data_IF_229889968718
#
_entry.id   IF_229889968718
#
_cell.length_a   1.000
_cell.length_b   1.000
_cell.length_c   1.000
_cell.angle_alpha   90.00
_cell.angle_beta   90.00
_cell.angle_gamma   90.00
#
_symmetry.space_group_name_H-M   'P 1'
#
loop_
_entity.id
_entity.type
_entity.pdbx_description
1 polymer ?
#
# COMPACT_ATOMS: atom_id res chain seq x y z
N UNK A 1 14.22 -35.31 -18.32
CA UNK A 1 12.87 -35.95 -19.04
C UNK A 1 12.50 -36.39 -17.15
N UNK A 2 13.50 -37.38 -16.43
CA UNK A 2 12.90 -37.90 -15.47
C UNK A 2 12.67 -36.86 -14.16
N UNK A 3 13.35 -35.97 -13.94
CA UNK A 3 13.10 -35.06 -13.01
C UNK A 3 12.03 -34.26 -13.06
N UNK A 4 11.83 -33.57 -13.97
CA UNK A 4 10.78 -33.31 -14.96
C UNK A 4 9.58 -33.59 -14.55
N UNK A 5 9.00 -35.09 -14.91
CA UNK A 5 8.66 -36.07 -14.48
C UNK A 5 7.77 -36.39 -13.34
N UNK A 6 9.00 -36.24 -12.07
CA UNK A 6 8.97 -36.20 -10.81
C UNK A 6 7.84 -35.21 -10.36
N UNK A 7 8.97 -33.89 -10.84
CA UNK A 7 7.95 -32.73 -10.28
C UNK A 7 6.52 -32.51 -10.54
N UNK A 8 6.28 -32.94 -11.61
CA UNK A 8 4.97 -32.63 -12.45
C UNK A 8 4.07 -34.42 -11.64
N UNK A 9 4.78 -35.33 -11.59
CA UNK A 9 3.55 -36.66 -10.65
C UNK A 9 3.87 -35.66 -8.99
N UNK A 10 4.60 -34.67 -8.42
CA UNK A 10 3.94 -33.99 -7.45
C UNK A 10 3.54 -33.15 -7.40
N UNK A 11 3.43 -32.12 -8.49
CA UNK A 11 2.24 -31.49 -8.40
C UNK A 11 0.70 -31.90 -8.48
N UNK A 12 0.42 -33.06 -9.25
CA UNK A 12 -0.32 -33.86 -8.99
C UNK A 12 -1.05 -34.32 -7.89
N UNK A 13 0.22 -35.09 -7.21
CA UNK A 13 -0.32 -35.57 -5.73
C UNK A 13 -0.35 -34.63 -4.53
N UNK A 14 0.27 -33.61 -4.71
CA UNK A 14 -0.65 -32.61 -3.78
C UNK A 14 -1.33 -31.72 -4.59
N UNK A 15 -1.72 -31.95 -5.88
CA UNK A 15 -3.23 -31.42 -5.85
C UNK A 15 -4.68 -32.04 -5.73
N UNK A 16 -4.52 -33.68 -5.92
CA UNK A 16 -5.29 -34.47 -4.93
C UNK A 16 -5.40 -34.91 -3.82
N UNK A 17 -4.37 -33.96 -3.13
CA UNK A 17 -4.41 -34.19 -1.16
C UNK A 17 -4.26 -35.72 -0.98
N UNK A 18 -3.28 -36.49 -1.70
CA UNK A 18 -2.97 -37.71 -1.47
C UNK A 18 -2.59 -38.28 0.11
N UNK A 19 -3.31 -38.95 0.53
CA UNK A 19 -2.76 -39.27 1.98
C UNK A 19 -1.63 -39.84 2.29
N UNK A 20 -0.95 -40.22 1.25
CA UNK A 20 0.20 -40.51 1.54
C UNK A 20 1.25 -39.47 1.34
N UNK A 21 1.25 -38.44 0.80
CA UNK A 21 1.50 -36.90 0.91
C UNK A 21 1.68 -36.44 2.15
N UNK A 22 0.39 -36.44 3.13
CA UNK A 22 0.22 -35.67 4.16
C UNK A 22 1.06 -36.59 5.07
N UNK A 23 1.23 -38.12 5.42
CA UNK A 23 1.96 -38.61 5.92
C UNK A 23 3.52 -39.05 5.82
N UNK A 24 3.85 -38.74 4.30
CA UNK A 24 5.38 -38.37 4.36
C UNK A 24 6.10 -36.78 3.90
N UNK A 25 5.21 -35.74 4.09
CA UNK A 25 5.21 -34.60 4.12
C UNK A 25 6.55 -33.92 3.85
N UNK A 26 7.27 -34.20 5.33
CA UNK A 26 8.32 -34.18 5.96
C UNK A 26 9.68 -34.49 4.86
N UNK A 27 9.72 -35.65 4.66
CA UNK A 27 10.64 -36.29 3.70
C UNK A 27 10.48 -35.42 2.12
N UNK A 28 9.46 -35.09 1.86
CA UNK A 28 9.28 -34.75 0.59
C UNK A 28 9.66 -33.41 0.54
N UNK A 29 9.20 -32.68 1.38
CA UNK A 29 9.71 -31.13 1.55
C UNK A 29 11.55 -30.72 1.69
N UNK A 30 12.06 -31.86 2.67
CA UNK A 30 13.11 -32.45 2.91
C UNK A 30 14.04 -32.46 1.10
N UNK A 31 13.83 -33.06 0.51
CA UNK A 31 14.32 -33.42 -0.41
C UNK A 31 13.83 -32.30 -1.65
N UNK A 32 12.53 -31.82 -1.43
CA UNK A 32 12.64 -30.86 -2.42
C UNK A 32 13.11 -29.28 -2.01
N UNK A 33 13.79 -29.17 -0.59
CA UNK A 33 14.76 -28.21 -0.53
C UNK A 33 16.04 -28.68 -0.61
N UNK A 34 16.39 -30.01 -0.71
CA UNK A 34 17.69 -30.29 -0.82
C UNK A 34 18.18 -29.98 -2.44
N UNK A 35 16.70 -30.26 -3.01
CA UNK A 35 17.11 -30.74 -4.68
C UNK A 35 16.93 -28.95 -5.00
N UNK A 36 16.39 -28.12 -4.30
CA UNK A 36 16.79 -26.84 -5.05
C UNK A 36 17.87 -26.24 -4.38
N UNK A 37 18.51 -26.45 -3.21
CA UNK A 37 19.67 -26.07 -2.48
C UNK A 37 21.03 -26.82 -3.37
N UNK A 38 20.94 -27.76 -4.36
CA UNK A 38 21.98 -28.21 -4.93
C UNK A 38 21.74 -28.55 -7.00
N UNK A 39 20.73 -28.16 -7.07
CA UNK A 39 20.86 -28.23 -8.48
C UNK A 39 19.44 -26.90 -8.87
N UNK A 40 19.54 -25.89 -8.34
CA UNK A 40 18.86 -24.64 -8.88
C UNK A 40 20.16 -24.07 -9.12
N UNK A 41 20.41 -23.49 -10.36
CA UNK A 41 21.64 -22.47 -10.79
C UNK A 41 20.64 -21.53 -11.95
N UNK A 42 21.63 -20.43 -12.00
CA UNK A 42 21.26 -19.83 -13.11
C UNK A 42 20.81 -20.16 -14.84
N UNK A 43 21.37 -21.08 -14.79
CA UNK A 43 20.77 -22.04 -15.86
C UNK A 43 19.72 -22.88 -15.85
N UNK A 44 19.77 -23.53 -14.95
CA UNK A 44 18.75 -24.78 -14.54
C UNK A 44 17.20 -24.10 -14.10
N UNK A 45 17.25 -22.55 -13.50
CA UNK A 45 15.90 -22.11 -13.33
C UNK A 45 15.16 -21.77 -14.36
N UNK A 46 15.58 -22.07 -15.62
CA UNK A 46 14.78 -21.09 -16.95
C UNK A 46 14.10 -22.63 -17.25
N UNK A 47 14.72 -23.89 -16.82
CA UNK A 47 14.05 -25.16 -17.01
C UNK A 47 12.97 -25.65 -15.91
N UNK A 48 13.18 -25.65 -14.83
CA UNK A 48 12.21 -25.79 -13.50
C UNK A 48 11.65 -25.21 -13.05
N UNK A 49 11.84 -23.40 -13.12
CA UNK A 49 11.38 -22.50 -11.85
C UNK A 49 9.97 -22.24 -12.35
N UNK A 50 9.38 -22.24 -13.05
CA UNK A 50 7.57 -22.22 -13.17
C UNK A 50 6.79 -23.43 -12.41
N UNK A 51 7.97 -24.63 -12.85
CA UNK A 51 7.02 -25.55 -11.96
C UNK A 51 7.50 -25.98 -10.51
N UNK A 52 8.77 -25.28 -10.06
CA UNK A 52 9.17 -25.34 -8.81
C UNK A 52 8.33 -24.10 -8.15
N UNK A 53 7.79 -23.19 -8.77
CA UNK A 53 6.52 -22.33 -8.20
C UNK A 53 5.59 -22.78 -7.97
N UNK A 54 4.93 -23.44 -8.94
CA UNK A 54 3.47 -24.29 -9.10
C UNK A 54 3.66 -24.74 -7.83
N UNK A 55 4.23 -26.14 -7.61
CA UNK A 55 4.95 -27.33 -6.94
C UNK A 55 4.49 -26.43 -5.35
N UNK A 56 5.36 -25.52 -4.87
CA UNK A 56 5.50 -24.68 -4.08
C UNK A 56 4.10 -24.15 -3.60
N UNK A 57 3.95 -23.41 -4.86
CA UNK A 57 2.35 -22.72 -4.24
C UNK A 57 1.43 -23.72 -4.41
N UNK A 58 0.78 -24.62 -4.87
CA UNK A 58 -0.23 -25.66 -4.04
C UNK A 58 0.40 -26.20 -3.19
N UNK A 59 1.44 -26.38 -2.59
CA UNK A 59 1.67 -26.94 -0.98
C UNK A 59 1.63 -26.14 0.19
N UNK A 60 1.75 -24.97 -0.64
CA UNK A 60 1.50 -23.41 0.61
C UNK A 60 0.26 -23.37 1.14
N UNK A 61 -0.79 -23.51 -0.11
CA UNK A 61 -2.15 -23.92 0.12
C UNK A 61 -2.69 -24.48 0.14
N UNK A 62 -2.10 -25.72 0.78
CA UNK A 62 -2.51 -27.10 1.24
C UNK A 62 -2.30 -27.40 2.66
N UNK A 63 -0.92 -26.87 2.86
CA UNK A 63 -0.51 -27.33 3.81
C UNK A 63 0.23 -26.86 4.67
N UNK A 64 0.00 -25.58 4.91
CA UNK A 64 0.25 -24.10 5.19
C UNK A 64 -0.71 -23.59 6.30
N UNK A 65 -0.57 -23.68 7.12
CA UNK A 65 0.31 -23.60 8.47
C UNK A 65 0.73 -25.27 8.68
N UNK A 66 2.16 -25.38 8.75
CA UNK A 66 3.04 -26.48 8.65
C UNK A 66 2.45 -26.79 10.06
N UNK A 67 3.08 -27.99 10.67
CA UNK A 67 3.00 -27.89 12.34
C UNK A 67 4.45 -27.54 12.88
N UNK A 68 3.99 -27.69 13.95
CA UNK A 68 5.36 -26.75 14.89
C UNK A 68 6.79 -28.08 14.98
N UNK A 69 6.07 -29.26 14.93
CA UNK A 69 7.35 -30.57 14.67
C UNK A 69 7.78 -30.62 12.89
N UNK A 70 6.82 -30.50 12.37
CA UNK A 70 7.53 -30.27 10.60
C UNK A 70 8.33 -28.94 10.51
N UNK A 71 8.25 -27.88 11.21
CA UNK A 71 9.12 -27.14 11.20
C UNK A 71 10.49 -27.11 11.92
N UNK A 72 9.79 -27.69 13.35
CA UNK A 72 11.82 -28.12 14.00
C UNK A 72 12.43 -29.37 13.15
N UNK A 73 11.81 -30.09 12.57
CA UNK A 73 12.50 -31.69 12.44
C UNK A 73 13.25 -30.69 10.54
N UNK A 74 12.23 -29.84 10.11
CA UNK A 74 13.35 -29.40 8.75
C UNK A 74 13.81 -28.07 9.64
N UNK A 75 14.01 -27.50 10.50
CA UNK A 75 14.90 -26.75 11.04
C UNK A 75 15.83 -27.24 11.80
N UNK A 76 15.96 -28.75 12.14
CA UNK A 76 17.38 -29.06 12.64
C UNK A 76 17.98 -30.39 11.80
N UNK A 77 17.80 -30.85 10.95
CA UNK A 77 17.93 -31.96 9.94
C UNK A 77 19.32 -31.63 9.43
N UNK A 78 20.11 -32.17 9.53
CA UNK A 78 22.00 -31.54 9.21
C UNK A 78 21.42 -32.20 7.54
N UNK A 79 20.42 -32.87 6.87
CA UNK A 79 20.23 -33.51 5.81
C UNK A 79 18.89 -32.06 5.02
N UNK A 80 18.24 -31.97 5.85
CA UNK A 80 17.48 -30.89 5.49
C UNK A 80 18.30 -29.51 5.60
N UNK A 81 18.91 -28.85 5.07
CA UNK A 81 19.38 -27.73 4.57
C UNK A 81 17.85 -26.75 4.06
N UNK A 82 17.37 -26.30 5.34
CA UNK A 82 16.16 -25.42 4.94
C UNK A 82 16.86 -24.29 4.88
N UNK A 83 17.28 -24.03 3.80
CA UNK A 83 18.30 -22.52 2.78
C UNK A 83 19.76 -22.76 3.80
N UNK A 84 20.49 -23.72 3.11
CA UNK A 84 21.36 -23.44 3.71
C UNK A 84 22.20 -21.98 4.00
N UNK A 85 23.37 -21.52 4.80
CA UNK A 85 23.72 -20.24 4.79
C UNK A 85 24.12 -20.00 3.49
N UNK A 86 24.54 -20.70 3.06
CA UNK A 86 25.17 -20.56 0.97
C UNK A 86 24.10 -20.60 -0.16
N UNK A 87 23.37 -21.55 0.24
CA UNK A 87 21.96 -21.13 -0.49
C UNK A 87 21.32 -19.67 -0.18
N UNK A 88 20.94 -19.56 0.76
CA UNK A 88 20.18 -18.19 1.25
C UNK A 88 21.43 -17.20 0.59
N UNK A 89 22.70 -17.08 0.49
CA UNK A 89 23.63 -16.13 0.25
C UNK A 89 24.15 -15.65 -1.28
N UNK A 90 23.62 -17.13 -1.81
CA UNK A 90 23.43 -16.91 -3.11
C UNK A 90 22.25 -16.83 -4.14
N UNK A 91 20.67 -16.99 -3.33
CA UNK A 91 19.45 -16.21 -3.57
C UNK A 91 19.64 -14.32 -3.80
N UNK A 92 20.84 -14.05 -2.23
CA UNK A 92 20.94 -12.40 -2.11
C UNK A 92 21.78 -12.34 -3.24
N UNK A 93 23.11 -12.86 -3.59
CA UNK A 93 23.41 -12.65 -4.44
C UNK A 93 22.73 -12.29 -6.21
N UNK A 94 21.88 -13.63 -6.31
CA UNK A 94 21.29 -13.14 -7.57
C UNK A 94 20.23 -12.23 -7.80
N UNK A 95 19.54 -11.69 -6.37
CA UNK A 95 18.59 -10.72 -6.70
C UNK A 95 19.19 -9.35 -7.28
N UNK A 96 20.94 -9.38 -6.11
CA UNK A 96 21.62 -8.46 -6.68
C UNK A 96 22.23 -8.22 -8.29
N UNK A 97 22.03 -9.30 -9.17
CA UNK A 97 22.36 -9.64 -10.33
C UNK A 97 21.49 -9.16 -11.53
N UNK A 98 21.79 -7.62 -11.49
CA UNK A 98 20.63 -6.73 -12.64
C UNK A 98 20.68 -7.16 -13.50
N UNK A 99 21.88 -8.10 -14.35
CA UNK A 99 22.11 -8.30 -15.86
C UNK A 99 20.85 -9.16 -15.99
N UNK A 100 20.41 -10.28 -15.12
CA UNK A 100 19.26 -11.20 -15.43
C UNK A 100 18.05 -10.82 -14.39
N UNK A 101 17.30 -10.17 -14.96
CA UNK A 101 16.02 -9.29 -14.03
C UNK A 101 15.15 -11.04 -14.19
N UNK A 102 14.85 -11.80 -14.55
CA UNK A 102 14.10 -13.14 -15.20
C UNK A 102 14.78 -13.86 -13.82
N UNK A 103 16.07 -13.95 -13.52
CA UNK A 103 16.16 -14.77 -12.78
C UNK A 103 15.76 -14.11 -11.30
N UNK A 104 16.17 -12.60 -11.23
CA UNK A 104 15.98 -12.01 -10.04
C UNK A 104 14.16 -12.16 -9.65
N UNK A 105 13.58 -12.08 -10.28
CA UNK A 105 11.92 -12.19 -10.30
C UNK A 105 11.71 -13.21 -9.86
N UNK A 106 12.29 -14.63 -10.29
CA UNK A 106 11.74 -16.09 -9.85
C UNK A 106 12.51 -16.17 -8.48
N UNK A 107 13.51 -15.62 -8.76
CA UNK A 107 14.00 -15.57 -6.88
C UNK A 107 13.20 -14.95 -6.00
N UNK A 108 12.74 -13.93 -6.20
CA UNK A 108 11.70 -13.36 -5.65
C UNK A 108 10.51 -14.19 -5.28
N UNK A 109 9.96 -15.18 -6.26
CA UNK A 109 8.57 -15.74 -6.31
C UNK A 109 8.88 -16.82 -5.56
N UNK A 110 10.28 -17.31 -5.33
CA UNK A 110 10.34 -18.67 -4.54
C UNK A 110 11.08 -17.98 -3.52
N UNK A 111 11.44 -17.26 -2.89
CA UNK A 111 11.61 -16.31 -1.40
C UNK A 111 10.09 -16.66 -0.87
N UNK A 112 9.36 -15.83 -1.60
CA UNK A 112 7.46 -16.15 -1.07
C UNK A 112 7.28 -16.99 -0.71
N UNK A 113 7.29 -17.84 -1.49
CA UNK A 113 7.26 -19.64 -1.53
C UNK A 113 7.38 -20.21 0.12
N UNK A 114 9.13 -19.89 -0.17
CA UNK A 114 9.48 -20.67 1.04
C UNK A 114 9.22 -19.15 2.64
N UNK A 115 9.23 -18.33 2.50
CA UNK A 115 8.96 -17.74 3.35
C UNK A 115 7.03 -17.79 4.35
N UNK A 116 6.51 -17.90 3.44
CA UNK A 116 4.84 -18.22 3.70
C UNK A 116 5.27 -20.39 4.25
N UNK A 117 5.97 -21.33 3.65
CA UNK A 117 6.09 -22.44 4.19
C UNK A 117 6.91 -22.27 5.80
N UNK A 118 7.99 -21.72 6.05
CA UNK A 118 8.67 -21.55 7.09
C UNK A 118 7.45 -19.98 7.69
N UNK A 119 6.61 -19.86 7.71
CA UNK A 119 5.96 -18.34 8.51
C UNK A 119 6.26 -18.71 10.01
N UNK A 120 6.42 -19.63 10.46
CA UNK A 120 6.47 -20.43 11.59
C UNK A 120 7.56 -19.97 12.51
N UNK A 121 8.70 -19.71 11.84
CA UNK A 121 10.27 -19.12 12.26
C UNK A 121 10.31 -17.70 12.10
N UNK A 122 9.74 -17.24 11.29
CA UNK A 122 9.93 -15.94 10.78
C UNK A 122 8.64 -14.98 12.37
N UNK A 123 7.47 -15.63 12.43
CA UNK A 123 6.31 -15.48 13.35
C UNK A 123 7.15 -15.06 14.63
N UNK A 124 8.24 -16.22 14.82
CA UNK A 124 8.82 -16.55 16.17
C UNK A 124 9.74 -15.76 16.10
N UNK A 125 10.62 -15.07 15.11
CA UNK A 125 11.88 -14.30 15.23
C UNK A 125 13.28 -15.34 15.43
N UNK A 126 12.75 -16.28 14.90
CA UNK A 126 14.25 -17.27 15.39
C UNK A 126 14.97 -17.44 13.96
N UNK A 127 16.56 -17.18 14.53
CA UNK A 127 17.39 -16.76 13.52
C UNK A 127 17.70 -17.15 12.00
N UNK A 128 17.04 -17.94 11.89
CA UNK A 128 16.65 -18.61 10.12
C UNK A 128 15.57 -18.02 9.94
N UNK A 129 14.27 -17.63 10.69
CA UNK A 129 13.43 -16.75 9.87
C UNK A 129 14.13 -15.08 9.52
N UNK A 130 14.89 -14.91 10.52
CA UNK A 130 15.69 -13.33 9.86
C UNK A 130 16.60 -13.51 8.86
N UNK A 131 17.66 -14.63 8.17
CA UNK A 131 18.14 -14.92 7.09
C UNK A 131 16.51 -15.67 6.27
N UNK A 132 15.63 -15.91 5.71
CA UNK A 132 15.05 -15.85 4.98
C UNK A 132 14.88 -14.08 4.63
N UNK A 133 13.96 -13.53 5.70
CA UNK A 133 14.10 -12.49 5.20
C UNK A 133 15.26 -11.35 4.94
N UNK A 134 16.57 -11.34 5.23
CA UNK A 134 17.39 -10.57 4.75
C UNK A 134 17.96 -10.67 3.10
N UNK A 135 17.19 -12.32 2.40
CA UNK A 135 17.53 -12.23 1.32
C UNK A 135 16.05 -11.30 0.90
N UNK A 136 15.35 -11.10 0.26
CA UNK A 136 14.43 -10.27 -0.12
C UNK A 136 14.41 -7.99 0.53
N UNK A 137 15.29 -8.20 1.84
CA UNK A 137 15.79 -6.69 1.37
C UNK A 137 16.51 -6.02 0.65
N UNK A 138 17.30 -6.66 -0.01
CA UNK A 138 18.25 -6.18 -1.32
C UNK A 138 17.18 -5.67 -2.28
N UNK A 139 15.96 -7.25 -2.49
CA UNK A 139 15.26 -6.38 -3.70
C UNK A 139 14.85 -5.52 -3.62
N UNK A 140 14.46 -4.47 -2.51
CA UNK A 140 13.33 -3.40 -2.12
C UNK A 140 14.68 -1.97 -2.39
N UNK A 141 16.11 -2.29 -2.65
CA UNK A 141 16.70 -1.26 -2.78
C UNK A 141 17.67 -1.57 -3.79
N UNK A 142 17.73 -2.50 -5.06
CA UNK A 142 18.35 -2.70 -6.29
C UNK A 142 17.75 -1.43 -6.91
N UNK A 143 18.45 -0.91 -8.16
CA UNK A 143 18.80 -0.17 -8.89
C UNK A 143 17.63 -0.43 -10.15
N UNK A 144 17.00 -1.72 -10.46
CA UNK A 144 16.21 -2.03 -11.32
C UNK A 144 14.60 -1.83 -10.37
N UNK A 145 13.58 -0.96 -10.98
CA UNK A 145 12.15 -1.44 -10.69
C UNK A 145 11.17 -2.33 -10.89
N UNK A 146 11.43 -3.49 -11.66
CA UNK A 146 10.79 -4.31 -11.95
C UNK A 146 11.05 -5.52 -10.93
N UNK A 147 12.03 -5.58 -10.08
CA UNK A 147 12.58 -6.12 -9.37
C UNK A 147 12.09 -5.60 -8.05
N UNK A 148 11.99 -4.35 -7.64
CA UNK A 148 11.87 -4.06 -6.39
C UNK A 148 10.15 -3.88 -6.54
N UNK A 149 9.29 -3.95 -7.60
CA UNK A 149 7.75 -4.14 -7.99
C UNK A 149 7.63 -5.13 -7.25
N UNK A 150 8.00 -6.07 -7.97
CA UNK A 150 7.90 -7.74 -7.74
C UNK A 150 8.24 -7.77 -5.78
N UNK A 151 9.17 -7.34 -5.36
CA UNK A 151 9.17 -7.20 -4.18
C UNK A 151 8.31 -6.95 -2.87
N UNK A 152 7.73 -5.57 -3.54
CA UNK A 152 6.62 -5.10 -3.07
C UNK A 152 5.21 -6.26 -3.06
N UNK A 153 5.65 -6.71 -4.35
CA UNK A 153 4.32 -7.66 -4.25
C UNK A 153 3.78 -8.90 -3.50
N UNK A 154 5.21 -9.42 -3.90
CA UNK A 154 5.64 -10.71 -2.83
C UNK A 154 5.64 -10.48 -1.53
N UNK A 155 6.04 -8.86 -0.91
CA UNK A 155 5.71 -8.80 0.61
C UNK A 155 4.48 -8.76 1.05
N UNK A 156 3.65 -8.11 -0.15
CA UNK A 156 2.02 -8.40 -0.08
C UNK A 156 1.54 -9.00 0.59
N UNK A 157 1.72 -10.29 -0.18
CA UNK A 157 1.50 -11.88 -0.43
C UNK A 157 2.00 -12.28 1.17
N UNK A 158 2.93 -12.17 1.71
CA UNK A 158 3.40 -12.70 2.59
C UNK A 158 2.45 -12.16 3.99
N UNK A 159 2.73 -10.71 3.63
CA UNK A 159 1.64 -10.23 5.33
C UNK A 159 0.54 -10.49 5.21
N UNK A 160 -0.32 -11.04 4.30
CA UNK A 160 -1.58 -11.70 4.15
C UNK A 160 -1.75 -12.84 4.69
N UNK A 161 -0.60 -13.41 4.23
CA UNK A 161 -0.42 -15.33 4.66
C UNK A 161 -0.34 -15.44 6.28
N UNK A 162 0.74 -14.47 6.62
CA UNK A 162 0.96 -14.50 8.24
C UNK A 162 -0.26 -13.97 9.24
N UNK A 163 -0.48 -12.88 8.67
CA UNK A 163 -2.32 -12.49 9.17
C UNK A 163 -3.43 -13.50 9.74
N UNK A 164 -3.68 -14.11 8.44
CA UNK A 164 -4.56 -15.37 8.57
C UNK A 164 -3.93 -16.43 9.16
N UNK A 165 -3.26 -16.56 9.97
CA UNK A 165 -2.84 -17.51 10.91
C UNK A 165 -3.04 -17.66 12.32
N UNK A 166 -4.12 -18.60 12.35
CA UNK A 166 -5.05 -18.55 13.39
C UNK A 166 -4.75 -19.02 14.58
N UNK A 167 -3.52 -19.54 14.85
CA UNK A 167 -2.46 -19.91 16.12
C UNK A 167 -1.92 -18.96 16.79
N UNK A 168 -2.20 -17.82 16.87
CA UNK A 168 -1.73 -16.25 16.77
C UNK A 168 -2.45 -15.39 18.27
N UNK A 169 -1.81 -15.32 19.59
CA UNK A 169 -2.32 -14.57 20.13
C UNK A 169 -2.36 -13.41 19.57
N UNK A 170 -3.47 -12.90 19.33
CA UNK A 170 -3.35 -11.12 18.76
C UNK A 170 -2.97 -10.11 19.42
N UNK A 171 -2.71 -10.05 20.50
CA UNK A 171 -2.09 -8.86 21.50
C UNK A 171 -0.54 -8.49 21.53
N UNK A 172 0.24 -10.04 21.99
CA UNK A 172 1.69 -9.69 21.56
C UNK A 172 2.44 -9.75 20.66
N UNK A 173 1.86 -10.70 19.57
CA UNK A 173 2.97 -10.54 18.01
C UNK A 173 2.25 -9.23 17.13
N UNK A 174 1.69 -7.98 17.44
CA UNK A 174 1.00 -6.92 16.45
C UNK A 174 2.09 -6.73 16.54
N UNK A 175 3.04 -5.74 17.90
CA UNK A 175 4.47 -4.87 17.64
C UNK A 175 5.34 -5.05 16.98
N UNK A 176 5.80 -6.83 17.03
CA UNK A 176 6.79 -7.17 16.45
C UNK A 176 6.45 -7.65 15.19
N UNK A 177 5.90 -8.01 14.48
CA UNK A 177 5.18 -8.38 13.45
C UNK A 177 4.97 -7.22 12.49
N UNK A 178 4.72 -5.82 13.04
CA UNK A 178 4.25 -4.02 13.04
C UNK A 178 5.72 -3.76 12.53
N UNK A 179 6.59 -4.07 13.41
CA UNK A 179 8.27 -3.71 12.57
C UNK A 179 8.86 -4.06 11.87
N UNK A 180 8.55 -5.52 11.93
CA UNK A 180 8.99 -6.35 10.63
C UNK A 180 8.35 -6.14 9.37
N UNK A 181 7.10 -5.91 9.21
CA UNK A 181 6.01 -5.72 8.27
C UNK A 181 7.08 -3.77 7.43
N UNK A 182 6.83 -3.21 8.34
CA UNK A 182 7.20 -1.79 8.36
C UNK A 182 8.83 -1.62 7.24
N UNK A 183 9.53 -2.04 8.00
CA UNK A 183 10.49 -2.18 7.12
C UNK A 183 10.96 -1.39 5.75
N UNK A 184 10.36 -2.30 5.13
CA UNK A 184 10.40 -1.95 3.34
C UNK A 184 10.00 -0.91 3.48
N UNK A 185 9.04 -0.46 3.72
CA UNK A 185 8.54 0.75 3.59
C UNK A 185 9.07 2.37 3.64
N UNK A 186 9.72 1.98 4.89
CA UNK A 186 10.68 3.16 5.38
C UNK A 186 12.28 3.33 4.88
N UNK A 187 12.25 3.05 3.32
CA UNK A 187 13.68 3.17 2.78
C UNK A 187 13.03 3.83 1.59
N UNK A 188 13.43 4.99 1.75
CA UNK A 188 13.59 6.24 0.37
C UNK A 188 14.41 5.79 -0.67
N UNK A 189 14.56 4.77 -1.41
CA UNK A 189 15.25 4.40 -2.37
C UNK A 189 14.16 4.14 -3.69
N UNK A 190 13.04 3.83 -2.80
CA UNK A 190 11.65 3.71 -3.96
C UNK A 190 11.03 4.83 -4.91
N UNK A 191 11.45 6.25 -4.61
CA UNK A 191 10.58 7.37 -4.91
C UNK A 191 10.69 7.69 -6.29
N UNK A 192 12.17 6.94 -7.31
CA UNK A 192 12.68 6.97 -8.37
C UNK A 192 11.95 6.28 -9.71
N UNK A 193 11.22 5.17 -9.28
CA UNK A 193 10.64 4.54 -10.56
C UNK A 193 8.54 4.34 -10.03
N UNK A 194 8.20 4.30 -11.39
CA UNK A 194 7.02 4.58 -11.27
C UNK A 194 6.02 3.02 -10.83
N UNK A 195 6.68 2.33 -11.70
CA UNK A 195 6.15 0.33 -10.97
C UNK A 195 6.44 0.45 -9.76
N UNK A 196 7.76 0.28 -9.36
CA UNK A 196 8.13 0.43 -7.67
C UNK A 196 7.31 0.88 -6.84
N UNK A 197 7.20 2.58 -7.24
CA UNK A 197 5.98 3.31 -6.27
C UNK A 197 4.21 2.58 -6.09
N UNK A 198 3.86 2.49 -7.52
CA UNK A 198 2.94 2.00 -7.45
C UNK A 198 2.98 0.64 -6.35
N UNK A 199 3.54 -0.41 -6.83
CA UNK A 199 3.24 -1.60 -5.95
C UNK A 199 3.79 -1.22 -3.96
N UNK A 200 4.76 -0.13 -4.01
CA UNK A 200 4.66 -0.09 -3.05
C UNK A 200 3.70 0.25 -2.11
N UNK A 201 2.98 1.39 -2.60
CA UNK A 201 1.23 1.92 -2.22
C UNK A 201 0.70 0.30 -1.99
N UNK A 202 0.64 -0.14 -2.71
CA UNK A 202 -1.06 -1.59 -3.11
C UNK A 202 -0.23 -2.30 -1.38
N UNK A 203 0.81 -2.86 -1.15
CA UNK A 203 1.73 -3.24 -0.26
C UNK A 203 1.38 -2.69 0.95
N UNK A 204 1.36 -1.04 1.04
CA UNK A 204 1.31 -0.62 1.79
C UNK A 204 -0.37 -0.33 2.30
N UNK A 205 -0.73 -0.77 1.44
CA UNK A 205 -2.16 -0.72 1.85
C UNK A 205 -2.89 -1.93 2.41
N UNK A 206 -2.08 -3.12 1.82
CA UNK A 206 -2.57 -3.90 2.71
C UNK A 206 -2.02 -3.80 3.71
N UNK A 207 -0.56 -3.57 4.57
CA UNK A 207 -0.47 -3.62 6.16
C UNK A 207 -1.11 -2.52 6.59
N UNK A 208 -2.07 -1.27 6.12
CA UNK A 208 -3.05 -0.66 6.67
C UNK A 208 -4.58 -1.50 6.92
N UNK A 209 -4.78 -2.07 6.23
CA UNK A 209 -5.69 -3.17 6.23
C UNK A 209 -5.55 -3.83 7.78
N UNK A 210 -4.40 -4.66 8.11
CA UNK A 210 -3.90 -5.55 9.03
C UNK A 210 -4.01 -5.03 9.94
N UNK A 211 -3.80 -3.55 9.93
CA UNK A 211 -3.16 -2.82 11.25
C UNK A 211 -3.81 -1.15 11.02
N UNK A 212 -5.05 -1.35 11.51
CA UNK A 212 -6.08 -0.26 10.83
C UNK A 212 -5.96 0.57 11.77
N UNK A 213 -5.53 0.30 12.89
CA UNK A 213 -5.72 1.47 14.33
C UNK A 213 -3.94 2.44 14.51
N UNK A 214 -3.09 2.12 13.38
CA UNK A 214 -1.58 2.38 13.65
C UNK A 214 -1.30 3.76 13.18
N UNK A 215 -2.55 4.49 13.70
CA UNK A 215 -2.13 5.81 12.78
C UNK A 215 -0.95 7.05 12.19
N UNK A 216 -0.26 6.57 13.26
CA UNK A 216 0.75 7.28 13.50
C UNK A 216 1.76 6.27 12.57
N UNK A 217 2.15 5.03 12.78
CA UNK A 217 3.35 4.27 12.44
C UNK A 217 2.94 3.69 10.89
N UNK A 218 1.83 3.91 10.37
CA UNK A 218 1.43 2.96 9.14
C UNK A 218 0.14 4.12 8.10
N UNK A 219 -0.64 4.61 8.67
CA UNK A 219 -1.14 5.13 8.15
C UNK A 219 -1.15 6.99 7.66
N UNK A 220 -0.45 7.53 8.61
CA UNK A 220 0.26 8.79 8.38
C UNK A 220 1.96 9.01 7.16
N UNK A 221 2.44 7.82 7.60
CA UNK A 221 3.66 7.61 6.64
C UNK A 221 3.12 7.14 5.32
N UNK A 222 2.30 6.56 4.90
CA UNK A 222 1.44 5.79 3.98
C UNK A 222 1.29 7.36 3.24
N UNK A 223 0.50 8.43 3.57
CA UNK A 223 -0.49 9.23 3.07
C UNK A 223 0.81 9.77 2.84
N UNK A 224 1.98 10.86 3.74
CA UNK A 224 3.11 11.47 3.49
C UNK A 224 3.66 10.88 2.25
N UNK A 225 4.00 9.47 1.92
CA UNK A 225 4.35 8.80 0.99
C UNK A 225 3.71 9.33 -0.26
N UNK A 226 2.69 8.54 -0.15
CA UNK A 226 1.47 9.47 -1.74
C UNK A 226 1.31 10.63 -2.57
N UNK A 227 1.07 11.71 -0.99
CA UNK A 227 0.84 12.46 -1.47
C UNK A 227 1.67 13.82 -1.46
N UNK A 228 3.61 13.23 -0.60
CA UNK A 228 4.45 13.80 -0.76
C UNK A 228 4.38 14.48 -1.73
N UNK A 229 5.63 15.70 -1.29
CA UNK A 229 6.25 16.54 -2.58
C UNK A 229 7.54 15.82 -3.02
N UNK A 230 7.45 14.68 -4.07
CA UNK A 230 8.72 14.42 -4.83
C UNK A 230 9.13 15.33 -5.62
N UNK A 231 8.60 16.65 -5.91
CA UNK A 231 9.02 17.38 -6.76
C UNK A 231 10.52 17.94 -6.08
N UNK A 232 11.33 17.56 -6.39
CA UNK A 232 12.68 17.80 -6.68
C UNK A 232 12.66 19.57 -7.03
N UNK A 233 12.93 20.86 -6.60
CA UNK A 233 12.50 21.76 -6.97
C UNK A 233 13.48 22.00 -8.45
N UNK A 234 14.34 21.08 -8.71
CA UNK A 234 14.27 21.20 -10.17
C UNK A 234 13.67 20.80 -11.27
N UNK A 235 12.60 22.04 -11.72
CA UNK A 235 11.37 21.99 -12.86
C UNK A 235 12.37 21.75 -13.86
N UNK A 236 12.30 20.13 -14.24
CA UNK A 236 12.72 19.53 -15.30
C UNK A 236 13.52 17.65 -15.11
N UNK A 237 13.17 17.48 -14.22
CA UNK A 237 12.94 16.09 -13.87
C UNK A 237 11.68 15.04 -14.40
N UNK A 238 11.71 14.04 -15.05
CA UNK A 238 10.75 13.48 -15.30
C UNK A 238 10.15 12.62 -14.00
N UNK A 239 10.71 12.32 -12.57
CA UNK A 239 10.04 11.89 -12.34
C UNK A 239 8.25 12.32 -11.22
N UNK A 240 8.27 13.75 -12.11
CA UNK A 240 6.96 14.12 -11.45
C UNK A 240 5.40 14.16 -12.28
N UNK A 241 5.70 13.52 -13.44
CA UNK A 241 4.40 13.27 -14.07
C UNK A 241 3.73 11.87 -14.12
N UNK A 242 4.26 10.92 -13.42
CA UNK A 242 3.96 9.75 -12.83
C UNK A 242 3.75 9.42 -11.50
N UNK A 243 3.85 10.32 -10.43
CA UNK A 243 3.36 10.59 -9.48
C UNK A 243 1.77 10.45 -9.14
N UNK A 244 1.60 11.24 -9.88
CA UNK A 244 -0.20 11.45 -10.45
C UNK A 244 -0.67 9.91 -9.98
N UNK A 245 -0.19 8.67 -10.25
CA UNK A 245 -0.90 7.94 -9.61
C UNK A 245 -0.69 7.23 -8.59
N UNK A 246 0.59 7.10 -7.97
CA UNK A 246 0.68 7.21 -6.60
C UNK A 246 -0.34 8.14 -5.50
N UNK A 247 -0.38 9.27 -5.85
CA UNK A 247 -1.58 10.06 -5.56
C UNK A 247 -3.31 9.85 -5.83
N UNK A 248 -3.56 9.07 -6.98
CA UNK A 248 -4.75 8.47 -7.15
C UNK A 248 -4.96 7.58 -6.39
N UNK A 249 -4.23 6.68 -6.00
CA UNK A 249 -3.98 5.44 -4.68
C UNK A 249 -4.14 5.89 -3.87
N UNK A 250 -3.58 6.84 -3.33
CA UNK A 250 -3.82 7.83 -1.93
C UNK A 250 -4.84 8.25 -1.90
N UNK A 251 -5.78 8.77 -2.74
CA UNK A 251 -7.15 9.27 -2.95
C UNK A 251 -8.37 8.56 -2.82
N UNK A 252 -7.94 7.29 -3.79
CA UNK A 252 -8.98 6.22 -3.51
C UNK A 252 -8.79 5.45 -2.01
N UNK A 253 -7.38 5.19 -1.44
CA UNK A 253 -7.37 4.82 -0.22
C UNK A 253 -8.02 6.15 0.78
N UNK A 254 -8.60 7.26 0.83
CA UNK A 254 -8.62 8.23 1.84
C UNK A 254 -10.19 8.18 1.23
N UNK A 255 -10.76 8.06 0.01
CA UNK A 255 -12.60 7.27 -0.36
C UNK A 255 -12.84 6.35 0.67
N UNK A 256 -12.05 5.16 0.48
CA UNK A 256 -12.54 3.97 0.61
C UNK A 256 -12.15 4.03 2.72
N UNK A 257 -11.34 4.57 3.06
CA UNK A 257 -11.30 4.71 4.39
C UNK A 257 -12.10 6.08 4.93
N UNK A 258 -12.80 6.86 4.37
CA UNK A 258 -13.61 7.51 5.07
C UNK A 258 -14.81 7.01 5.17
N UNK A 259 -15.78 6.38 4.02
CA UNK A 259 -17.00 6.07 3.40
C UNK A 259 -16.49 4.15 4.53
N UNK A 260 -16.16 3.66 4.50
CA UNK A 260 -15.85 2.41 4.60
C UNK A 260 -15.72 1.96 6.43
N UNK A 261 -15.09 2.70 7.08
CA UNK A 261 -14.21 2.46 8.26
C UNK A 261 -15.27 2.77 9.37
N UNK A 262 -15.43 2.37 10.07
CA UNK A 262 -15.80 2.39 11.60
C UNK A 262 -14.86 2.87 12.53
N UNK A 263 -13.91 3.04 11.83
CA UNK A 263 -12.59 4.46 13.07
C UNK A 263 -12.49 5.51 12.58
N UNK A 264 -13.14 6.06 11.23
CA UNK A 264 -13.06 6.92 10.43
C UNK A 264 -12.76 8.42 11.63
N UNK A 265 -13.81 8.41 12.33
CA UNK A 265 -14.06 9.83 13.49
C UNK A 265 -13.07 9.55 14.37
N UNK A 266 -12.40 8.86 15.09
CA UNK A 266 -11.43 8.45 15.75
C UNK A 266 -9.61 9.06 15.07
N UNK A 267 -9.50 8.53 13.86
CA UNK A 267 -8.62 8.81 13.13
C UNK A 267 -8.15 10.69 12.72
N UNK A 268 -9.73 11.15 12.31
CA UNK A 268 -10.14 12.02 11.94
C UNK A 268 -10.11 13.27 13.32
N UNK A 269 -9.78 12.85 14.42
CA UNK A 269 -9.47 13.65 15.66
C UNK A 269 -8.43 13.40 15.79
N UNK A 270 -7.27 12.53 15.25
CA UNK A 270 -5.68 12.43 15.64
C UNK A 270 -5.46 13.37 14.59
N UNK A 271 -5.50 13.21 13.23
CA UNK A 271 -4.89 13.83 11.63
C UNK A 271 -5.71 14.35 10.91
N UNK A 272 -7.36 14.91 11.46
CA UNK A 272 -8.02 15.20 10.11
C UNK A 272 -7.11 16.29 9.79
N UNK A 273 -5.95 17.43 10.50
CA UNK A 273 -5.38 18.36 9.31
C UNK A 273 -4.58 18.13 8.43
N UNK A 274 -3.93 16.73 8.65
CA UNK A 274 -2.96 16.22 7.75
C UNK A 274 -3.93 15.65 6.37
N UNK A 275 -4.55 15.01 6.84
CA UNK A 275 -5.74 14.29 5.89
C UNK A 275 -6.96 15.31 4.75
N UNK A 276 -7.04 16.18 5.64
CA UNK A 276 -7.00 18.03 4.79
C UNK A 276 -6.26 18.22 3.98
N UNK A 277 -4.70 18.38 4.30
CA UNK A 277 -4.18 18.67 3.60
C UNK A 277 -3.93 17.81 2.21
N UNK A 278 -3.35 16.67 2.55
CA UNK A 278 -3.55 15.82 1.69
C UNK A 278 -4.86 15.35 0.13
N UNK A 279 -6.09 15.60 0.93
CA UNK A 279 -7.07 15.48 0.05
C UNK A 279 -7.19 17.06 -0.68
N UNK A 280 -6.62 17.88 0.18
CA UNK A 280 -6.32 19.29 -0.71
C UNK A 280 -5.53 18.91 -2.07
N UNK A 281 -4.26 18.58 -1.79
CA UNK A 281 -3.12 18.08 -2.97
C UNK A 281 -3.52 17.68 -3.91
N UNK A 282 -4.64 16.46 -3.54
CA UNK A 282 -4.95 15.46 -4.74
C UNK A 282 -6.20 16.20 -5.17
N UNK A 283 -6.76 17.44 -4.56
CA UNK A 283 -8.03 17.73 -5.45
C UNK A 283 -6.47 18.79 -6.58
N UNK A 284 -5.94 19.78 -6.26
CA UNK A 284 -4.80 20.60 -6.80
C UNK A 284 -4.54 19.52 -7.88
N UNK A 285 -3.89 18.76 -7.72
CA UNK A 285 -3.71 17.48 -9.22
C UNK A 285 -4.51 17.81 -10.07
N UNK A 286 -5.33 17.03 -9.52
CA UNK A 286 -6.37 16.36 -10.79
C UNK A 286 -7.13 17.74 -11.23
N UNK A 287 -6.88 19.32 -11.18
CA UNK A 287 -7.70 20.19 -11.41
C UNK A 287 -6.03 20.71 -12.59
N UNK A 288 -5.04 20.36 -12.42
CA UNK A 288 -3.98 20.56 -13.20
C UNK A 288 -3.62 19.50 -13.96
N UNK A 289 -3.81 18.72 -13.79
CA UNK A 289 -3.38 17.46 -15.00
C UNK A 289 -4.85 17.20 -15.52
N UNK A 290 -6.07 17.26 -15.51
CA UNK A 290 -7.07 17.32 -16.37
C UNK A 290 -7.39 18.23 -17.27
N UNK A 291 -6.95 19.63 -17.06
CA UNK A 291 -7.26 20.60 -18.09
C UNK A 291 -8.69 20.37 -17.85
N UNK A 292 -9.85 20.08 -16.61
CA UNK A 292 -11.06 19.99 -16.60
C UNK A 292 -11.79 20.75 -17.25
N UNK A 293 -12.13 20.30 -18.96
CA UNK A 293 -13.45 21.00 -18.85
C UNK A 293 -14.79 21.18 -18.72
N UNK A 294 -14.46 22.32 -18.04
CA UNK A 294 -15.43 23.02 -17.09
C UNK A 294 -17.05 22.55 -17.50
N UNK A 295 -17.47 21.99 -18.71
CA UNK A 295 -18.55 21.48 -18.99
C UNK A 295 -18.89 20.05 -19.05
N UNK A 296 -17.88 19.05 -18.17
CA UNK A 296 -18.21 18.21 -17.72
C UNK A 296 -17.51 17.70 -16.08
N UNK A 297 -18.04 18.32 -15.29
CA UNK A 297 -17.75 17.90 -13.72
C UNK A 297 -18.63 17.26 -13.26
N UNK A 298 -18.64 15.70 -13.34
CA UNK A 298 -19.50 14.91 -12.96
C UNK A 298 -19.68 14.59 -12.06
N UNK A 299 -20.89 15.17 -10.87
CA UNK A 299 -21.43 14.72 -9.70
C UNK A 299 -20.45 13.34 -9.01
N UNK A 300 -20.42 12.06 -9.68
CA UNK A 300 -19.21 11.14 -9.38
C UNK A 300 -17.70 11.48 -9.55
N UNK A 301 -16.99 12.47 -9.71
CA UNK A 301 -15.63 12.51 -9.83
C UNK A 301 -15.39 12.24 -7.88
N UNK A 302 -14.06 11.26 -7.97
CA UNK A 302 -13.61 10.41 -6.63
C UNK A 302 -13.52 11.73 -5.88
N UNK A 303 -12.72 12.67 -6.36
CA UNK A 303 -11.90 13.71 -5.50
C UNK A 303 -13.52 14.30 -4.37
N UNK A 304 -14.39 14.39 -5.50
CA UNK A 304 -15.58 15.08 -4.75
C UNK A 304 -16.31 14.36 -3.72
N UNK A 305 -16.66 13.21 -4.35
CA UNK A 305 -17.31 12.43 -3.11
C UNK A 305 -16.50 12.32 -1.72
N UNK A 306 -14.73 12.20 -1.90
CA UNK A 306 -14.05 11.55 -0.57
C UNK A 306 -14.27 13.01 0.20
N UNK A 307 -14.29 14.52 -0.60
CA UNK A 307 -14.16 15.48 0.37
C UNK A 307 -15.67 15.24 1.06
N UNK A 308 -16.21 15.42 0.21
CA UNK A 308 -17.97 15.24 0.41
C UNK A 308 -18.48 14.60 1.95
N UNK A 309 -17.39 13.10 1.73
CA UNK A 309 -17.40 12.35 2.80
C UNK A 309 -16.19 12.66 4.04
N UNK A 310 -15.33 13.42 3.49
CA UNK A 310 -14.67 14.48 4.87
C UNK A 310 -15.25 14.71 5.63
N UNK A 311 -16.16 15.76 5.02
CA UNK A 311 -16.78 17.44 5.75
C UNK A 311 -18.13 16.72 6.50
N UNK A 312 -18.30 15.66 5.94
CA UNK A 312 -19.79 14.92 6.58
C UNK A 312 -19.03 14.18 7.99
N UNK A 313 -18.29 13.54 8.13
CA UNK A 313 -17.43 12.88 9.00
C UNK A 313 -17.12 14.00 9.98
N UNK A 314 -16.46 15.26 9.67
CA UNK A 314 -15.86 16.45 10.56
C UNK A 314 -17.22 17.12 11.23
N UNK A 315 -18.40 17.39 10.15
CA UNK A 315 -19.39 17.84 10.97
C UNK A 315 -19.94 16.93 12.33
N UNK A 316 -19.67 15.78 11.82
CA UNK A 316 -20.57 14.88 12.44
C UNK A 316 -19.74 14.73 14.07
N UNK A 317 -18.09 14.69 14.19
CA UNK A 317 -17.43 14.76 14.80
C UNK A 317 -17.70 16.22 15.92
N UNK A 318 -18.33 17.25 14.98
CA UNK A 318 -18.43 18.78 15.84
C UNK A 318 -19.65 18.94 16.72
N UNK A 319 -20.27 18.13 16.07
CA UNK A 319 -22.01 17.85 16.77
C UNK A 319 -22.04 16.93 17.62
N UNK A 320 -20.88 16.13 17.51
CA UNK A 320 -21.52 15.30 18.67
C UNK A 320 -20.44 15.41 20.26
N UNK A 321 -19.97 16.43 20.11
CA UNK A 321 -18.98 16.88 21.39
C UNK A 321 -18.19 16.22 22.10
N UNK A 322 -16.67 16.56 22.58
CA UNK A 322 -15.94 15.93 23.41
C UNK A 322 -14.88 15.30 22.54
N UNK A 323 -14.56 14.91 21.34
CA UNK A 323 -13.66 13.57 21.37
C UNK A 323 -12.31 14.61 20.30
N UNK A 324 -12.59 15.68 19.73
CA UNK A 324 -11.56 16.46 19.48
C UNK A 324 -10.83 18.01 20.33
N UNK A 325 -9.65 17.37 20.62
CA UNK A 325 -9.30 18.66 21.39
C UNK A 325 -9.16 19.89 20.48
N UNK A 326 -9.24 21.00 21.29
CA UNK A 326 -9.41 22.66 21.03
C UNK A 326 -8.01 22.93 19.76
N UNK A 327 -7.11 22.12 20.43
CA UNK A 327 -5.58 22.56 19.08
C UNK A 327 -5.74 21.98 18.44
N UNK A 328 -6.73 20.70 17.89
CA UNK A 328 -6.70 19.74 16.45
C UNK A 328 -8.11 20.88 16.28
N UNK A 329 -8.90 21.13 16.81
CA UNK A 329 -10.14 22.12 15.93
C UNK A 329 -9.36 23.58 15.18
N UNK A 330 -8.38 23.84 16.16
CA UNK A 330 -8.12 25.34 15.77
C UNK A 330 -7.13 24.94 14.44
N UNK A 331 -6.62 23.61 14.16
CA UNK A 331 -4.97 23.25 13.04
C UNK A 331 -6.05 22.94 12.27
N UNK A 332 -7.43 22.21 12.50
CA UNK A 332 -8.40 21.78 10.87
C UNK A 332 -8.81 22.92 10.49
N UNK A 333 -9.07 24.19 11.41
CA UNK A 333 -9.43 25.60 10.40
C UNK A 333 -8.82 26.11 10.31
N UNK A 334 -7.07 26.27 10.46
CA UNK A 334 -6.55 27.10 10.20
C UNK A 334 -6.19 26.48 8.70
N UNK A 335 -5.92 25.02 8.98
CA UNK A 335 -5.98 24.36 7.60
C UNK A 335 -6.81 24.46 6.80
N UNK A 336 -7.82 24.35 6.70
CA UNK A 336 -8.80 24.67 5.71
C UNK A 336 -9.29 26.38 4.99
N UNK A 337 -8.98 27.22 5.88
CA UNK A 337 -8.71 28.77 5.41
C UNK A 337 -7.69 28.53 5.02
N UNK A 338 -6.80 28.53 4.88
CA UNK A 338 -5.36 28.41 4.10
C UNK A 338 -5.35 27.92 3.35
N UNK A 339 -5.78 26.55 2.66
CA UNK A 339 -5.86 25.92 1.50
C UNK A 339 -7.02 26.10 0.61
N UNK A 340 -8.11 26.53 1.20
CA UNK A 340 -8.74 27.49 0.59
C UNK A 340 -8.77 29.21 -0.23
N UNK A 341 -7.95 29.78 0.80
CA UNK A 341 -7.14 30.57 -0.32
C UNK A 341 -5.81 30.62 -0.93
N UNK A 342 -5.45 29.38 -1.10
CA UNK A 342 -4.66 28.97 -1.77
C UNK A 342 -5.09 28.33 -3.10
N UNK A 343 -6.34 27.92 -3.30
CA UNK A 343 -6.81 27.33 -4.45
C UNK A 343 -7.65 28.60 -5.17
N UNK A 344 -8.32 29.74 -4.54
CA UNK A 344 -8.65 30.81 -4.82
C UNK A 344 -7.80 31.54 -5.17
N UNK A 345 -6.31 31.81 -4.72
CA UNK A 345 -5.17 32.71 -5.19
C UNK A 345 -4.98 31.86 -6.76
N UNK A 346 -4.88 30.93 -6.87
CA UNK A 346 -4.37 29.86 -8.10
C UNK A 346 -5.57 30.40 -8.79
N UNK A 347 -4.59 31.33 -10.40
CA UNK A 347 -5.20 31.43 -11.23
C UNK A 347 -5.48 30.68 -12.25
N UNK A 348 -4.86 28.98 -11.71
CA UNK A 348 -4.89 27.90 -13.03
C UNK A 348 -6.92 27.27 -12.49
N UNK A 349 -6.79 27.34 -11.35
CA UNK A 349 -8.58 27.00 -10.98
C UNK A 349 -9.28 28.06 -11.50
N UNK A 350 -10.51 27.10 -11.91
CA UNK A 350 -11.45 27.45 -12.88
C UNK A 350 -12.27 27.92 -11.18
N UNK A 351 -13.18 28.80 -11.23
CA UNK A 351 -14.04 29.67 -10.52
C UNK A 351 -15.38 28.86 -10.18
N UNK A 352 -15.77 28.02 -11.32
CA UNK A 352 -16.76 26.77 -10.85
C UNK A 352 -16.49 26.12 -10.36
N UNK A 353 -15.78 25.68 -10.52
CA UNK A 353 -15.26 24.31 -9.63
C UNK A 353 -15.10 24.95 -7.86
N UNK A 354 -14.80 25.90 -7.48
CA UNK A 354 -14.11 27.08 -6.50
C UNK A 354 -15.86 26.94 -5.59
N UNK A 355 -16.81 27.46 -6.87
CA UNK A 355 -18.58 27.96 -6.33
C UNK A 355 -18.87 26.30 -6.02
N UNK A 356 -18.43 25.55 -6.47
CA UNK A 356 -19.33 24.07 -6.19
C UNK A 356 -18.94 23.43 -5.34
N UNK A 357 -17.31 23.76 -4.81
CA UNK A 357 -16.92 23.19 -3.26
C UNK A 357 -16.72 24.20 -2.19
N UNK A 358 -17.35 25.64 -2.52
CA UNK A 358 -18.40 26.53 -1.81
C UNK A 358 -19.98 25.85 -0.92
N UNK A 359 -20.54 25.82 -1.97
CA UNK A 359 -21.68 25.27 -1.95
C UNK A 359 -21.95 23.79 -0.62
N UNK A 360 -20.94 23.55 -0.89
CA UNK A 360 -20.62 21.98 0.04
C UNK A 360 -20.65 22.51 1.34
N UNK A 361 -20.06 23.65 1.49
CA UNK A 361 -19.38 24.45 2.64
C UNK A 361 -20.82 24.52 3.59
N UNK A 362 -21.59 25.14 2.50
CA UNK A 362 -22.97 26.50 3.09
C UNK A 362 -24.52 25.21 3.23
N UNK A 363 -24.04 24.05 2.55
CA UNK A 363 -25.25 22.87 2.54
C UNK A 363 -24.45 22.18 4.55
N UNK A 364 -23.51 22.25 4.43
CA UNK A 364 -22.91 21.56 5.66
C UNK A 364 -22.84 22.27 6.99
N UNK A 365 -23.12 23.73 7.02
CA UNK A 365 -23.54 24.35 8.11
C UNK A 365 -22.15 24.94 8.71
N UNK A 366 -20.78 24.94 8.07
CA UNK A 366 -19.54 25.11 8.79
C UNK A 366 -19.16 26.52 8.90
N UNK A 367 -19.96 27.27 9.72
CA UNK A 367 -20.06 28.77 9.66
C UNK A 367 -18.62 29.91 10.06
N UNK A 368 -17.65 29.52 11.10
CA UNK A 368 -16.99 29.97 11.11
C UNK A 368 -15.50 30.18 10.00
N UNK A 369 -15.66 29.17 9.20
CA UNK A 369 -14.61 29.38 8.21
C UNK A 369 -15.18 30.13 6.87
N UNK A 370 -16.18 29.79 6.34
CA UNK A 370 -17.01 30.39 5.46
C UNK A 370 -16.99 32.08 5.97
N UNK A 371 -17.27 33.08 7.27
CA UNK A 371 -16.96 34.01 7.38
C UNK A 371 -15.86 34.62 7.67
N UNK A 372 -15.08 34.04 8.32
CA UNK A 372 -13.56 34.28 7.62
C UNK A 372 -12.74 34.17 6.75
N UNK A 373 -13.12 33.14 5.57
CA UNK A 373 -12.68 32.77 3.70
C UNK A 373 -13.57 34.73 3.08
N UNK A 374 -14.89 34.65 3.44
CA UNK A 374 -15.85 35.97 2.70
C UNK A 374 -15.22 36.86 3.24
N UNK A 375 -14.63 37.20 4.19
CA UNK A 375 -13.82 38.39 4.81
C UNK A 375 -13.12 39.24 3.93
N UNK A 376 -11.94 38.21 3.00
CA UNK A 376 -11.20 38.35 2.50
C UNK A 376 -11.34 39.34 1.16
N UNK A 377 -11.17 40.42 0.79
CA UNK A 377 -11.79 41.54 0.00
C UNK A 377 -11.11 41.17 -1.28
N UNK A 378 -10.53 40.03 -1.71
CA UNK A 378 -10.07 39.62 -3.06
C UNK A 378 -10.44 38.45 -3.27
N UNK A 379 -11.14 37.35 -2.23
CA UNK A 379 -11.81 36.46 -2.29
C UNK A 379 -13.56 36.51 -2.67
N UNK A 380 -14.17 37.92 -2.09
CA UNK A 380 -15.79 38.25 -2.04
C UNK A 380 -15.79 38.66 -3.69
N UNK A 381 -14.62 39.65 -4.01
CA UNK A 381 -14.58 40.20 -5.90
C UNK A 381 -14.77 38.99 -6.48
N UNK A 382 -13.60 37.89 -6.17
CA UNK A 382 -14.15 36.85 -7.67
C UNK A 382 -15.15 35.93 -7.57
N UNK A 383 -15.95 35.74 -6.31
CA UNK A 383 -17.13 34.74 -5.75
C UNK A 383 -17.89 35.88 -6.62
N UNK A 384 -18.44 37.23 -6.91
CA UNK A 384 -19.30 37.77 -6.93
C UNK A 384 -19.23 38.25 -8.88
N UNK A 385 -17.92 38.00 -9.10
CA UNK A 385 -18.15 37.71 -10.55
C UNK A 385 -18.35 36.67 -11.13
N UNK A 386 -18.07 35.76 -10.54
CA UNK A 386 -18.30 34.06 -10.98
C UNK A 386 -19.90 34.09 -10.53
N UNK A 387 -20.95 34.32 -9.75
CA UNK A 387 -22.18 34.16 -9.98
C UNK A 387 -23.32 34.69 -11.05
N UNK A 388 -22.04 36.29 -11.17
CA UNK A 388 -22.62 37.24 -12.36
C UNK A 388 -22.48 36.14 -13.58
N UNK A 389 -22.21 34.95 -13.52
CA UNK A 389 -22.18 34.24 -15.24
C UNK A 389 -22.96 33.31 -15.02
N UNK A 390 -23.67 33.07 -14.15
CA UNK A 390 -24.85 32.22 -14.14
C UNK A 390 -25.99 32.96 -14.80
N UNK A 391 -26.52 32.64 -15.93
CA UNK A 391 -27.84 33.42 -16.28
C UNK A 391 -28.89 32.45 -15.44
N UNK A 392 -29.63 33.34 -14.79
CA UNK A 392 -30.55 32.72 -14.21
C UNK A 392 -31.36 31.92 -14.96
N UNK A 393 -31.63 30.70 -15.22
CA UNK A 393 -32.35 29.85 -15.57
C UNK A 393 -33.98 29.90 -14.77
N UNK A 394 -34.74 30.73 -15.03
CA UNK A 394 -35.99 31.23 -14.12
C UNK A 394 -36.78 32.57 -15.46
N UNK A 395 -36.74 31.45 -16.71
CA UNK A 395 -37.86 32.60 -17.29
C UNK A 395 -39.33 32.00 -16.44
N UNK A 396 -39.99 33.10 -16.13
CA UNK A 396 -41.42 33.53 -16.53
C UNK A 396 -42.30 32.55 -15.59
N UNK A 397 -43.44 33.59 -14.24
CA UNK A 397 -44.46 33.01 -14.21
C UNK A 397 -44.53 33.58 -12.49
N UNK A 398 -45.28 34.23 -12.13
CA UNK A 398 -46.47 35.67 -12.69
C UNK A 398 -46.35 37.11 -12.31
#
# INVERSE_FOLDING_TARGET
DIILSIIRLFIVLVEYRSNILTLTLIEWLSCLLNFLATHLTSTTYVIYGDLIIDLLSKINKQFTPLSKEIVEILSRTSTSLIISANFLNQLKLWIQNTDDIRLAIFIIHLWESLAILLSRLIIRGHAKGNEILAVIEDAFIVSNYSIRSAAFTAWSSFMLHIHNFDDIDAHQLNNRLLKLFLTPFLSDSTSKSKSASISKCHAWITLISLYPKNINDIILPFLSFAFGNHISSKINSTTTAWWSECRQIGAQFIYDFLMKNIHCEYILTIAGDQILNYLFDSIVDQLLDYKINSTKIDDNSLWLISWNAYLNHLINIFKTNNLIHENQRVAINTCLLTRIEQLWIDSRIETRFLLKLFETFEQIGFPLAIETVLCDSSIRTKTLSAAQVHPSSSNHKS
#
